data_IF_113011668843
#
_entry.id   IF_113011668843
#
_cell.length_a   1.000
_cell.length_b   1.000
_cell.length_c   1.000
_cell.angle_alpha   90.00
_cell.angle_beta   90.00
_cell.angle_gamma   90.00
#
_symmetry.space_group_name_H-M   'P 1'
#
loop_
_entity.id
_entity.type
_entity.pdbx_description
1 polymer ?
#
# COMPACT_ATOMS: atom_id res chain seq x y z
N UNK A 1 24.45 -5.75 21.52
CA UNK A 1 23.03 -5.43 22.33
C UNK A 1 22.40 -4.61 21.98
N UNK A 2 22.61 -2.87 21.58
CA UNK A 2 21.62 -1.57 21.13
C UNK A 2 21.18 -1.70 20.07
N UNK A 3 21.57 -2.35 18.96
CA UNK A 3 21.80 -2.06 17.36
C UNK A 3 19.99 -2.94 17.21
N UNK A 4 19.49 -4.24 17.73
CA UNK A 4 18.32 -4.91 17.57
C UNK A 4 16.78 -4.14 18.42
N UNK A 5 17.64 -3.50 19.56
CA UNK A 5 17.00 -2.52 20.43
C UNK A 5 16.20 -1.27 19.48
N UNK A 6 17.25 -0.26 18.72
CA UNK A 6 17.25 0.64 18.52
C UNK A 6 16.41 0.17 16.80
N UNK A 7 16.71 -1.25 16.18
CA UNK A 7 16.12 -1.42 14.79
C UNK A 7 14.60 -1.86 15.33
N UNK A 8 14.65 -2.11 16.51
CA UNK A 8 13.05 -2.55 16.93
C UNK A 8 12.35 -1.64 17.64
N UNK A 9 12.81 -0.65 17.90
CA UNK A 9 11.85 0.90 18.23
C UNK A 9 11.86 1.47 16.94
N UNK A 10 12.50 2.04 15.83
CA UNK A 10 12.23 2.32 15.02
C UNK A 10 11.02 1.53 13.86
N UNK A 11 10.78 -0.13 14.23
CA UNK A 11 9.42 -0.64 13.93
C UNK A 11 8.69 -0.23 13.93
N UNK A 12 8.55 -0.42 15.69
CA UNK A 12 7.94 0.35 16.46
C UNK A 12 6.73 1.23 15.86
N UNK A 13 7.89 2.72 16.06
CA UNK A 13 7.35 3.60 15.45
C UNK A 13 6.87 3.56 13.96
N UNK A 14 7.40 3.05 12.67
CA UNK A 14 6.95 2.64 11.70
C UNK A 14 5.49 2.58 11.89
N UNK A 15 5.60 1.41 12.27
CA UNK A 15 3.96 0.56 12.54
C UNK A 15 2.89 1.46 13.66
N UNK A 16 3.67 2.44 14.48
CA UNK A 16 2.31 3.51 14.57
C UNK A 16 1.80 4.68 13.49
N UNK A 17 3.04 4.85 12.43
CA UNK A 17 2.55 6.09 11.57
C UNK A 17 1.40 5.32 10.80
N UNK A 18 2.01 4.14 10.49
CA UNK A 18 1.23 3.19 9.96
C UNK A 18 -0.18 3.16 10.00
N UNK A 19 -0.85 2.94 11.43
CA UNK A 19 -1.77 3.29 11.72
C UNK A 19 -2.67 4.13 11.89
N UNK A 20 -1.57 5.72 11.96
CA UNK A 20 -2.38 6.90 11.90
C UNK A 20 -2.70 7.29 10.78
N UNK A 21 -2.14 6.63 9.59
CA UNK A 21 -2.09 6.90 8.20
C UNK A 21 -3.59 6.36 8.23
N UNK A 22 -3.91 5.04 8.78
CA UNK A 22 -5.24 3.97 8.36
C UNK A 22 -6.38 4.91 9.09
N UNK A 23 -6.25 5.65 10.19
CA UNK A 23 -6.88 6.22 11.23
C UNK A 23 -7.17 7.98 10.12
N UNK A 24 -6.37 8.40 9.90
CA UNK A 24 -6.27 9.83 8.91
C UNK A 24 -7.28 9.15 7.87
N UNK A 25 -6.90 8.02 7.19
CA UNK A 25 -8.25 7.78 5.55
C UNK A 25 -9.27 8.05 6.20
N UNK A 26 -9.67 6.78 6.79
CA UNK A 26 -10.48 6.76 7.42
C UNK A 26 -12.19 7.65 7.92
N UNK A 27 -11.44 8.72 8.37
CA UNK A 27 -11.27 10.35 9.19
C UNK A 27 -11.56 11.13 7.84
N UNK A 28 -11.21 10.94 6.91
CA UNK A 28 -11.13 11.83 5.38
C UNK A 28 -12.81 11.62 5.03
N UNK A 29 -12.77 9.80 5.26
CA UNK A 29 -13.74 9.35 4.24
C UNK A 29 -15.03 9.55 4.76
N UNK A 30 -15.21 9.71 5.90
CA UNK A 30 -16.64 9.94 6.74
C UNK A 30 -16.90 11.90 7.07
N UNK A 31 -15.27 12.50 6.82
CA UNK A 31 -15.71 13.77 6.95
C UNK A 31 -16.18 14.20 5.35
N UNK A 32 -15.75 13.68 4.44
CA UNK A 32 -16.67 13.60 3.17
C UNK A 32 -17.90 13.24 2.88
N UNK A 33 -18.31 11.97 3.56
CA UNK A 33 -19.40 11.08 3.81
C UNK A 33 -20.82 11.99 4.20
N UNK A 34 -19.94 13.21 5.05
CA UNK A 34 -20.97 14.21 5.96
C UNK A 34 -20.43 15.51 5.15
N UNK A 35 -20.37 15.73 3.72
CA UNK A 35 -20.40 16.85 2.85
C UNK A 35 -19.11 17.96 3.82
N UNK A 36 -18.10 17.79 4.38
CA UNK A 36 -17.38 18.58 4.73
C UNK A 36 -16.45 19.13 4.19
N UNK A 37 -15.75 17.73 3.03
CA UNK A 37 -14.70 17.86 2.26
C UNK A 37 -15.27 18.02 0.95
N UNK A 38 -15.11 18.81 -0.37
CA UNK A 38 -15.06 18.41 -1.31
C UNK A 38 -15.12 17.13 -1.83
N UNK A 39 -15.72 16.77 -2.84
CA UNK A 39 -15.42 15.50 -3.63
C UNK A 39 -14.28 15.10 -4.31
N UNK A 40 -13.56 16.13 -5.08
CA UNK A 40 -12.24 16.10 -5.39
C UNK A 40 -11.14 16.14 -4.27
N UNK A 41 -11.13 16.93 -3.63
CA UNK A 41 -10.07 17.57 -2.33
C UNK A 41 -10.21 15.83 -1.34
N UNK A 42 -11.27 15.29 -1.53
CA UNK A 42 -11.32 14.15 -0.46
C UNK A 42 -10.94 12.76 -1.22
N UNK A 43 -10.45 12.93 -2.49
CA UNK A 43 -10.59 11.91 -3.07
C UNK A 43 -8.75 11.80 -3.30
N UNK A 44 -8.33 12.98 -3.56
CA UNK A 44 -7.02 13.70 -3.65
C UNK A 44 -6.54 13.03 -1.91
N UNK A 45 -6.99 13.28 -1.41
CA UNK A 45 -6.41 13.11 0.04
C UNK A 45 -6.33 11.73 0.62
N UNK A 46 -7.37 11.18 0.42
CA UNK A 46 -7.55 9.73 0.67
C UNK A 46 -6.17 8.76 -0.36
N UNK A 47 -6.23 9.24 -1.59
CA UNK A 47 -5.25 8.85 -2.54
C UNK A 47 -3.84 9.19 -1.86
N UNK A 48 -3.29 10.53 -1.01
CA UNK A 48 -2.14 10.40 -0.95
C UNK A 48 -2.03 9.30 0.76
N UNK A 49 -3.12 9.78 1.14
CA UNK A 49 -3.15 8.78 2.79
C UNK A 49 -2.76 7.62 2.16
N UNK A 50 -3.34 6.73 1.30
CA UNK A 50 -3.06 5.49 1.27
C UNK A 50 -1.89 4.95 0.35
N UNK A 51 -1.16 6.01 -0.30
CA UNK A 51 0.07 5.97 -0.99
C UNK A 51 1.34 6.15 -0.07
N UNK A 52 1.05 6.84 1.17
CA UNK A 52 1.39 7.15 2.77
C UNK A 52 1.57 5.77 3.36
N UNK A 53 0.41 4.95 3.38
CA UNK A 53 0.33 4.03 4.48
C UNK A 53 0.91 2.97 3.63
N UNK A 54 0.67 2.72 2.07
CA UNK A 54 1.92 1.79 1.83
C UNK A 54 3.05 1.70 1.71
N UNK A 55 3.57 3.30 1.51
CA UNK A 55 4.86 3.69 1.62
C UNK A 55 5.67 3.21 3.30
N UNK A 56 4.84 3.19 4.57
CA UNK A 56 5.36 2.86 5.56
C UNK A 56 5.32 1.32 5.84
N UNK A 57 4.50 0.74 4.94
CA UNK A 57 4.38 -0.85 5.06
C UNK A 57 4.93 -1.53 4.39
N UNK A 58 5.56 -0.90 3.62
CA UNK A 58 6.66 -1.15 2.41
C UNK A 58 7.90 -1.14 3.46
N UNK A 59 8.48 -0.30 3.70
CA UNK A 59 9.28 0.41 5.00
C UNK A 59 9.73 -0.64 6.74
N UNK A 60 8.29 -1.53 7.13
CA UNK A 60 8.15 -1.66 7.85
C UNK A 60 8.51 -3.58 7.62
N UNK A 61 8.47 -4.24 6.09
CA UNK A 61 8.55 -5.74 5.72
C UNK A 61 10.17 -5.15 4.82
N UNK A 62 10.79 -4.20 4.36
CA UNK A 62 12.25 -4.73 3.18
C UNK A 62 12.80 -3.08 4.19
N UNK A 63 13.73 -3.74 4.02
CA UNK A 63 15.40 -2.60 4.09
C UNK A 63 15.55 -2.35 2.71
N UNK A 64 15.95 -3.29 2.07
CA UNK A 64 16.64 -3.51 0.52
C UNK A 64 15.97 -2.19 -0.10
N UNK A 65 16.65 -1.08 -0.91
CA UNK A 65 16.41 -0.27 -1.58
C UNK A 65 15.74 -0.99 -3.20
N UNK A 66 16.33 -1.94 -3.36
CA UNK A 66 15.98 -2.11 -4.85
C UNK A 66 14.68 -3.11 -4.69
N UNK A 67 14.13 -3.75 -3.76
CA UNK A 67 13.12 -4.27 -3.51
C UNK A 67 12.02 -3.36 -3.43
N UNK A 68 12.10 -2.52 -2.46
CA UNK A 68 11.31 -1.21 -2.04
C UNK A 68 11.00 -0.39 -3.74
N UNK A 69 12.36 -0.45 -4.00
CA UNK A 69 11.89 0.86 -5.38
C UNK A 69 10.76 0.02 -6.56
N UNK A 70 11.33 -1.44 -6.61
CA UNK A 70 10.21 -2.09 -7.50
C UNK A 70 8.85 -2.06 -7.00
N UNK A 71 8.33 -1.96 -5.92
CA UNK A 71 7.00 -2.39 -5.13
C UNK A 71 6.52 -0.72 -4.92
N UNK A 72 7.14 0.54 -5.12
CA UNK A 72 6.95 1.57 -5.06
C UNK A 72 6.31 1.92 -6.59
N UNK A 73 7.57 1.66 -7.74
CA UNK A 73 6.97 1.61 -9.15
C UNK A 73 5.49 1.02 -9.41
N UNK A 74 5.45 -0.38 -8.63
CA UNK A 74 4.00 -1.17 -8.75
C UNK A 74 2.79 -0.35 -8.36
N UNK A 75 3.03 0.11 -6.74
CA UNK A 75 2.28 0.70 -6.34
C UNK A 75 1.50 2.23 -7.24
N UNK A 76 2.66 3.15 -7.99
CA UNK A 76 2.65 3.90 -8.86
C UNK A 76 1.57 3.93 -10.04
N UNK A 77 1.57 2.92 -10.83
CA UNK A 77 1.53 2.19 -11.50
C UNK A 77 -0.35 1.94 -11.61
N UNK A 78 -0.50 1.47 -9.69
CA UNK A 78 -1.63 0.68 -9.86
C UNK A 78 -2.46 2.11 -9.14
N UNK A 79 -1.96 3.11 -8.69
CA UNK A 79 -2.68 4.83 -8.71
C UNK A 79 -2.82 5.09 -9.88
N UNK A 80 -2.08 5.23 -11.12
CA UNK A 80 -2.14 5.31 -12.46
C UNK A 80 -3.77 4.88 -13.18
N UNK A 81 -3.51 3.69 -12.63
CA UNK A 81 -4.82 2.28 -13.49
C UNK A 81 -6.18 3.13 -12.46
N UNK A 82 -5.73 3.40 -11.15
CA UNK A 82 -7.27 3.89 -10.72
C UNK A 82 -7.67 5.77 -11.25
N UNK A 83 -6.66 5.99 -11.13
CA UNK A 83 -7.25 7.10 -11.90
C UNK A 83 -7.39 7.56 -13.23
N UNK A 84 -6.95 6.27 -13.90
CA UNK A 84 -7.98 6.15 -15.24
C UNK A 84 -9.45 5.47 -15.56
N UNK A 85 -9.53 4.47 -13.97
CA UNK A 85 -10.82 4.19 -13.72
C UNK A 85 -11.18 2.96 -15.04
N UNK A 86 -10.03 2.74 -15.77
CA UNK A 86 -10.26 1.18 -16.87
C UNK A 86 -10.32 -0.51 -16.16
N UNK A 87 -11.49 -0.19 -14.79
CA UNK A 87 -11.58 -1.69 -14.83
C UNK A 87 -12.42 -2.30 -15.41
N UNK A 88 -11.77 -3.45 -15.70
CA UNK A 88 -12.29 -4.30 -16.92
C UNK A 88 -11.84 -5.86 -16.38
N UNK A 89 -12.42 -7.06 -16.96
CA UNK A 89 -11.67 -8.36 -16.69
C UNK A 89 -10.31 -8.19 -17.01
N UNK A 90 -10.06 -7.89 -18.38
CA UNK A 90 -8.61 -7.85 -19.06
C UNK A 90 -7.84 -7.11 -18.23
N UNK A 91 -8.28 -6.13 -17.57
CA UNK A 91 -7.41 -4.98 -16.93
C UNK A 91 -6.86 -5.80 -14.89
N UNK A 92 -8.17 -6.73 -14.52
CA UNK A 92 -7.27 -7.61 -13.40
C UNK A 92 -6.93 -8.71 -14.20
N UNK A 93 -6.77 -9.70 -14.99
CA UNK A 93 -6.27 -10.54 -15.38
C UNK A 93 -4.06 -9.53 -15.50
N UNK A 94 -4.47 -8.45 -16.41
CA UNK A 94 -3.22 -7.26 -16.32
C UNK A 94 -1.95 -7.46 -15.10
N UNK A 95 -3.37 -7.19 -14.28
CA UNK A 95 -2.79 -6.91 -12.35
C UNK A 95 -2.59 -8.14 -11.79
N UNK A 96 -2.98 -9.19 -12.09
CA UNK A 96 -2.74 -10.17 -11.63
C UNK A 96 -1.39 -11.03 -11.95
N UNK A 97 -0.90 -11.03 -13.04
CA UNK A 97 0.21 -10.97 -14.08
C UNK A 97 2.03 -10.27 -13.30
N UNK A 98 0.82 -8.70 -13.43
CA UNK A 98 1.88 -7.72 -12.58
C UNK A 98 2.60 -7.82 -11.16
N UNK A 99 1.49 -8.76 -10.53
CA UNK A 99 1.67 -9.05 -8.99
C UNK A 99 2.04 -10.15 -9.11
N UNK A 100 2.34 -11.08 -9.75
CA UNK A 100 3.13 -12.42 -9.63
C UNK A 100 4.42 -12.14 -10.09
N UNK A 101 4.33 -11.42 -11.11
CA UNK A 101 6.19 -11.11 -11.11
C UNK A 101 6.47 -9.81 -10.24
N UNK A 102 6.14 -9.08 -9.82
CA UNK A 102 6.44 -8.78 -8.69
C UNK A 102 7.06 -9.46 -7.32
N UNK A 103 6.05 -10.57 -7.27
CA UNK A 103 6.31 -11.65 -5.93
C UNK A 103 7.81 -12.42 -6.74
N UNK A 104 7.88 -13.01 -7.73
CA UNK A 104 9.09 -13.31 -8.04
C UNK A 104 10.08 -12.26 -8.33
N UNK A 105 9.99 -11.32 -8.72
CA UNK A 105 11.02 -10.64 -8.33
C UNK A 105 11.48 -9.76 -7.16
N UNK A 106 10.49 -10.02 -6.07
CA UNK A 106 11.45 -9.49 -4.54
C UNK A 106 11.97 -11.05 -4.27
N UNK A 107 11.46 -12.20 -4.39
CA UNK A 107 11.96 -13.53 -3.92
C UNK A 107 13.31 -13.46 -4.65
N UNK A 108 13.82 -12.83 -6.05
CA UNK A 108 14.87 -12.98 -6.36
C UNK A 108 15.71 -12.27 -5.85
N UNK A 109 15.48 -11.01 -4.95
CA UNK A 109 16.40 -10.22 -4.76
C UNK A 109 16.35 -10.38 -3.13
N UNK A 110 15.18 -10.66 -2.64
CA UNK A 110 15.75 -10.88 -0.75
C UNK A 110 16.13 -12.42 -0.80
N UNK A 111 15.71 -13.20 -1.48
CA UNK A 111 16.27 -14.41 -1.44
C UNK A 111 15.13 -15.43 -0.95
N UNK A 112 14.83 -16.80 -1.48
CA UNK A 112 13.77 -17.71 -0.84
C UNK A 112 13.21 -17.78 0.36
N UNK A 113 14.86 -18.27 1.51
CA UNK A 113 14.68 -18.13 2.96
C UNK A 113 13.27 -17.07 3.19
N UNK A 114 13.36 -15.96 2.83
CA UNK A 114 12.51 -14.59 3.32
C UNK A 114 11.14 -14.69 2.57
N UNK A 115 10.56 -15.98 1.89
CA UNK A 115 9.45 -16.32 0.88
C UNK A 115 7.96 -16.03 1.95
N UNK A 116 8.21 -16.57 3.91
CA UNK A 116 7.14 -16.01 4.65
C UNK A 116 7.18 -15.06 5.13
N UNK A 117 8.23 -13.95 4.80
CA UNK A 117 8.20 -12.69 5.10
C UNK A 117 7.36 -11.74 3.78
N UNK A 118 7.54 -12.38 2.72
CA UNK A 118 7.53 -11.72 1.35
C UNK A 118 5.49 -12.12 1.67
N UNK A 119 5.23 -13.15 1.73
CA UNK A 119 4.09 -13.74 1.62
C UNK A 119 2.99 -13.07 2.65
N UNK A 120 3.68 -12.77 3.63
CA UNK A 120 2.52 -11.66 4.71
C UNK A 120 2.49 -10.26 4.48
N UNK A 121 3.52 -9.58 3.59
CA UNK A 121 3.84 -9.02 3.10
C UNK A 121 2.42 -8.00 1.85
N UNK A 122 2.53 -9.36 1.24
CA UNK A 122 1.43 -9.40 0.07
C UNK A 122 0.17 -9.52 0.60
N UNK A 123 -0.15 -10.74 1.31
CA UNK A 123 -1.57 -10.55 2.72
C UNK A 123 -1.72 -9.17 2.62
N UNK A 124 -1.33 -8.63 4.08
CA UNK A 124 -1.77 -7.25 3.86
C UNK A 124 -1.42 -6.43 3.12
N UNK A 125 -0.68 -6.06 1.80
CA UNK A 125 -0.98 -5.04 0.70
C UNK A 125 -2.11 -5.43 -0.11
N UNK A 126 -2.50 -6.39 -0.08
CA UNK A 126 -4.06 -7.37 -1.19
C UNK A 126 -5.00 -6.48 0.06
N UNK A 127 -5.06 -6.52 1.06
CA UNK A 127 -6.07 -6.21 1.83
C UNK A 127 -6.17 -4.54 1.86
N UNK A 128 -5.26 -3.97 2.26
CA UNK A 128 -4.77 -2.67 1.70
C UNK A 128 -5.36 -1.86 0.84
N UNK A 129 -5.07 -2.72 -0.34
CA UNK A 129 -5.65 -2.47 -1.82
C UNK A 129 -7.25 -2.84 -1.89
N UNK A 130 -7.98 -4.11 -1.22
CA UNK A 130 -9.37 -4.36 -1.31
C UNK A 130 -10.11 -3.03 -0.77
N UNK A 131 -9.68 -2.74 0.38
CA UNK A 131 -10.29 -1.29 1.05
C UNK A 131 -10.20 -0.33 0.78
N UNK A 132 -9.26 0.13 -0.09
CA UNK A 132 -9.09 0.87 -1.16
C UNK A 132 -10.08 1.53 -2.07
N UNK A 133 -9.80 0.29 -3.02
CA UNK A 133 -10.88 -0.06 -3.89
C UNK A 133 -12.32 0.00 -3.39
N UNK A 134 -12.90 -0.59 -2.36
CA UNK A 134 -13.96 -0.28 -1.64
C UNK A 134 -14.59 0.73 -1.52
N UNK A 135 -13.94 1.64 -0.73
CA UNK A 135 -14.20 2.62 -0.22
C UNK A 135 -14.01 3.97 -1.20
N UNK A 136 -12.83 3.72 -2.44
CA UNK A 136 -13.39 4.52 -3.34
C UNK A 136 -14.93 4.80 -4.33
N UNK A 137 -15.41 3.34 -4.43
CA UNK A 137 -16.28 2.55 -5.31
C UNK A 137 -17.88 3.20 -4.31
N UNK A 138 -17.68 3.61 -2.95
CA UNK A 138 -18.74 4.06 -1.85
C UNK A 138 -18.39 5.37 -1.90
N UNK A 139 -17.20 5.87 -2.32
CA UNK A 139 -16.69 7.64 -2.56
C UNK A 139 -17.20 8.20 -4.32
N UNK A 140 -17.29 7.67 -4.87
CA UNK A 140 -17.55 7.70 -6.24
C UNK A 140 -19.49 7.88 -6.39
#
# INVERSE_FOLDING_TARGET
MNEKKELNKNRNEKSRILMMSIIAYFAVFVLKKIDVVSNYMGIVLMILLYVYANYNLINIFFISKRTTFKIYIFLFLEVIYFFTGAFSLASIAVYLILLWILDYSIIKDEGREETPRINRFFQIYIVFKVVFILTMIFFM
#
